data_IF_996833059286
#
_entry.id   IF_996833059286
#
_cell.length_a   1.000
_cell.length_b   1.000
_cell.length_c   1.000
_cell.angle_alpha   90.00
_cell.angle_beta   90.00
_cell.angle_gamma   90.00
#
_symmetry.space_group_name_H-M   'P 1'
#
loop_
_entity.id
_entity.type
_entity.pdbx_description
1 polymer ?
#
# COMPACT_ATOMS: atom_id res chain seq x y z
N UNK A 1 14.38 0.73 -8.11
CA UNK A 1 13.54 0.85 -8.48
C UNK A 1 13.26 1.95 -7.45
N UNK A 2 11.91 2.91 -7.44
CA UNK A 2 12.05 3.85 -6.17
C UNK A 2 11.40 3.52 -5.54
N UNK A 3 11.65 4.11 -3.46
CA UNK A 3 11.10 3.03 -2.72
C UNK A 3 10.58 4.31 -1.47
N UNK A 4 9.59 3.93 -0.69
CA UNK A 4 9.20 5.14 -0.10
C UNK A 4 9.29 4.27 1.27
N UNK A 5 10.14 5.02 2.26
CA UNK A 5 10.45 4.87 4.07
C UNK A 5 9.09 5.29 4.71
N UNK A 6 8.71 4.46 5.36
CA UNK A 6 7.44 4.42 6.17
C UNK A 6 7.60 4.52 7.55
N UNK A 7 7.58 5.01 8.60
CA UNK A 7 7.73 5.28 9.90
C UNK A 7 7.01 5.21 10.64
N UNK A 8 6.35 3.63 10.99
CA UNK A 8 5.22 3.66 11.76
C UNK A 8 5.56 3.53 13.65
N UNK A 9 4.38 3.83 13.91
CA UNK A 9 4.08 4.23 15.58
C UNK A 9 4.83 3.13 16.42
N UNK A 10 5.12 2.35 15.91
CA UNK A 10 6.16 1.61 17.28
C UNK A 10 7.67 1.59 16.42
N UNK A 11 8.19 2.84 15.88
CA UNK A 11 9.07 3.28 15.33
C UNK A 11 10.03 2.05 14.49
N UNK A 12 9.52 1.77 13.75
CA UNK A 12 9.65 0.32 13.02
C UNK A 12 9.73 1.36 10.98
N UNK A 13 10.76 1.09 10.30
CA UNK A 13 10.73 1.82 9.13
C UNK A 13 10.81 0.60 8.41
N UNK A 14 9.45 0.53 7.52
CA UNK A 14 8.50 -0.28 6.67
C UNK A 14 9.13 0.52 5.24
N UNK A 15 9.57 -0.62 4.66
CA UNK A 15 10.06 -0.09 2.81
C UNK A 15 8.72 -0.15 1.88
N UNK A 16 8.25 0.51 1.35
CA UNK A 16 6.81 0.36 0.29
C UNK A 16 7.67 0.36 -1.00
N UNK A 17 7.56 -0.68 -1.89
CA UNK A 17 8.63 -0.25 -3.37
C UNK A 17 6.81 0.35 -4.20
N UNK A 18 7.46 1.07 -5.16
CA UNK A 18 6.57 1.38 -5.97
C UNK A 18 5.77 0.19 -7.15
N UNK A 19 4.57 0.47 -6.99
CA UNK A 19 3.28 0.02 -7.59
C UNK A 19 3.39 -0.05 -9.14
N UNK A 20 3.37 -1.39 -9.49
CA UNK A 20 3.25 -1.73 -11.37
C UNK A 20 2.00 -2.29 -11.07
N UNK A 21 2.29 -2.25 -12.91
CA UNK A 21 0.73 -2.78 -13.59
C UNK A 21 0.12 -4.29 -13.28
N UNK A 22 0.90 -4.74 -13.01
CA UNK A 22 0.55 -6.72 -12.40
C UNK A 22 -0.05 -6.40 -11.07
N UNK A 23 0.41 -5.45 -10.18
CA UNK A 23 0.21 -5.07 -8.65
C UNK A 23 -1.58 -4.62 -9.17
N UNK A 24 -1.42 -3.45 -9.78
CA UNK A 24 -3.07 -2.68 -10.22
C UNK A 24 -3.70 -3.85 -10.47
N UNK A 25 -3.89 -4.32 -11.43
CA UNK A 25 -4.56 -5.03 -11.74
C UNK A 25 -5.03 -6.16 -10.94
N UNK A 26 -3.63 -6.84 -10.68
CA UNK A 26 -4.13 -8.00 -9.50
C UNK A 26 -4.99 -7.55 -8.49
N UNK A 27 -5.13 -6.43 -7.67
CA UNK A 27 -6.07 -5.57 -6.70
C UNK A 27 -7.21 -5.57 -7.24
N UNK A 28 -7.04 -4.92 -8.60
CA UNK A 28 -8.76 -4.99 -9.02
C UNK A 28 -9.55 -6.31 -9.64
N UNK A 29 -8.42 -7.38 -9.68
CA UNK A 29 -9.18 -8.54 -10.44
C UNK A 29 -9.43 -9.77 -8.70
N UNK A 30 -9.18 -8.77 -7.73
CA UNK A 30 -9.43 -9.25 -6.09
C UNK A 30 -10.77 -8.97 -5.24
N UNK A 31 -10.73 -7.58 -5.91
CA UNK A 31 -12.53 -7.49 -4.89
C UNK A 31 -12.40 -6.02 -5.71
N UNK A 32 -14.08 -5.47 -5.74
CA UNK A 32 -14.80 -4.19 -6.24
C UNK A 32 -14.49 -3.47 -5.25
N UNK A 33 -14.11 -3.77 -3.95
CA UNK A 33 -14.28 -2.92 -2.70
C UNK A 33 -12.83 -2.31 -2.50
N UNK A 34 -12.51 -1.10 -2.58
CA UNK A 34 -11.13 0.11 -2.87
C UNK A 34 -10.65 -0.26 -1.46
N UNK A 35 -11.70 -0.84 -0.31
CA UNK A 35 -10.35 -1.12 0.70
C UNK A 35 -9.65 -2.65 0.40
N UNK A 36 -10.20 -3.28 0.40
CA UNK A 36 -9.45 -4.43 -0.32
C UNK A 36 -8.39 -4.27 -1.08
N UNK A 37 -8.57 -3.87 -2.36
CA UNK A 37 -7.80 -3.47 -3.09
C UNK A 37 -6.63 -2.88 -2.15
N UNK A 38 -6.89 -1.52 -1.59
CA UNK A 38 -5.82 -0.96 -1.08
C UNK A 38 -5.00 -2.01 -0.23
N UNK A 39 -5.68 -2.77 0.86
CA UNK A 39 -4.94 -4.07 1.58
C UNK A 39 -3.99 -4.87 0.87
N UNK A 40 -4.44 -5.62 -0.05
CA UNK A 40 -3.89 -5.83 -1.12
C UNK A 40 -2.50 -5.18 -1.53
N UNK A 41 -2.59 -3.94 -2.32
CA UNK A 41 -1.77 -3.27 -2.90
C UNK A 41 -0.48 -3.42 -1.38
N UNK A 42 -1.08 -2.62 -0.55
CA UNK A 42 -0.07 -2.53 0.56
C UNK A 42 0.84 -3.31 0.99
N UNK A 43 0.04 -4.48 1.03
CA UNK A 43 0.65 -5.69 2.16
C UNK A 43 1.91 -6.55 0.61
N UNK A 44 1.30 -6.76 -0.97
CA UNK A 44 2.22 -7.11 -1.94
C UNK A 44 3.01 -5.70 -1.63
N UNK A 45 3.22 -4.55 -2.11
CA UNK A 45 4.48 -3.66 -2.05
C UNK A 45 5.17 -3.46 -0.84
N UNK A 46 4.73 -3.79 0.09
CA UNK A 46 6.08 -3.58 1.40
C UNK A 46 5.91 -4.92 1.99
N UNK A 47 5.78 -5.90 1.48
CA UNK A 47 6.28 -7.98 1.08
C UNK A 47 5.75 -7.74 3.14
N UNK A 48 4.58 -7.63 3.28
CA UNK A 48 3.58 -7.97 4.47
C UNK A 48 2.20 -8.87 3.83
N UNK A 49 1.91 -10.02 4.66
CA UNK A 49 0.17 -10.56 4.63
C UNK A 49 -0.39 -9.59 4.53
N UNK A 50 -1.37 -9.70 4.21
CA UNK A 50 -2.70 -9.13 4.10
C UNK A 50 -3.25 -8.87 5.50
N UNK A 51 -3.54 -9.98 6.04
CA UNK A 51 -3.81 -10.40 7.72
C UNK A 51 -3.03 -9.41 8.39
N UNK A 52 -1.73 -9.25 8.10
CA UNK A 52 -0.71 -7.92 9.37
C UNK A 52 -1.26 -6.74 8.88
N UNK A 53 -1.92 -6.10 7.60
CA UNK A 53 -1.92 -5.00 7.23
C UNK A 53 -3.49 -4.95 7.73
N UNK A 54 -4.45 -5.55 7.91
CA UNK A 54 -5.78 -5.45 8.42
C UNK A 54 -5.70 -5.76 10.34
N UNK A 55 -4.65 -6.23 10.91
CA UNK A 55 -4.26 -6.19 11.97
C UNK A 55 -3.30 -4.91 12.67
N UNK A 56 -2.92 -4.00 11.66
CA UNK A 56 -2.29 -2.94 11.83
C UNK A 56 -2.76 -1.65 12.47
N UNK A 57 -2.64 -0.79 13.23
CA UNK A 57 -3.32 0.36 13.67
C UNK A 57 -4.12 1.36 12.50
N UNK A 58 -4.92 1.88 13.19
CA UNK A 58 -5.30 2.78 12.05
C UNK A 58 -4.55 3.77 11.46
N UNK A 59 -3.48 4.31 12.37
CA UNK A 59 -2.80 5.56 12.04
C UNK A 59 -1.64 5.15 10.95
N UNK A 60 -1.23 3.70 11.41
CA UNK A 60 -0.03 3.17 10.36
C UNK A 60 -0.31 2.91 9.23
N UNK A 61 -1.57 2.03 9.09
CA UNK A 61 -2.36 1.93 7.61
C UNK A 61 -2.91 3.25 7.02
N UNK A 62 -3.05 4.39 7.72
CA UNK A 62 -3.31 5.79 6.68
C UNK A 62 -1.83 6.02 6.63
N UNK A 63 -0.79 6.12 7.14
CA UNK A 63 0.74 6.53 6.26
C UNK A 63 0.95 5.70 5.33
N UNK A 64 1.04 4.11 5.13
CA UNK A 64 0.75 3.48 4.09
C UNK A 64 -0.20 3.65 3.08
N UNK A 65 -1.04 4.21 3.40
CA UNK A 65 -2.36 4.42 2.08
C UNK A 65 -2.09 5.92 1.83
N UNK A 66 -0.98 6.45 2.65
CA UNK A 66 -0.78 7.86 2.06
C UNK A 66 0.52 7.77 1.06
N UNK A 67 0.95 6.79 1.62
CA UNK A 67 2.70 6.46 1.07
C UNK A 67 2.26 5.88 -0.88
N UNK A 68 1.02 4.97 -0.93
CA UNK A 68 0.56 4.51 -1.94
C UNK A 68 -0.22 5.77 -2.87
N UNK A 69 -1.05 6.21 -2.28
CA UNK A 69 -2.03 7.59 -2.96
C UNK A 69 -0.64 8.26 -3.67
N UNK A 70 0.79 8.65 -2.79
CA UNK A 70 1.82 9.64 -3.31
C UNK A 70 2.39 9.07 -4.68
N UNK A 71 2.58 7.67 -4.72
CA UNK A 71 2.96 6.70 -6.01
C UNK A 71 2.43 7.23 -6.95
N UNK A 72 1.07 6.56 -6.95
CA UNK A 72 -0.59 6.84 -8.38
C UNK A 72 -0.15 7.87 -8.45
N UNK A 73 -0.20 8.96 -7.47
CA UNK A 73 -0.44 10.68 -8.06
C UNK A 73 1.13 11.30 -8.92
N UNK A 74 1.79 10.64 -8.19
CA UNK A 74 3.55 10.90 -9.22
C UNK A 74 3.20 10.37 -10.66
N UNK A 75 2.51 9.10 -10.92
CA UNK A 75 2.58 8.18 -12.25
C UNK A 75 1.05 8.88 -12.51
N UNK A 76 0.56 9.87 -12.40
CA UNK A 76 -0.51 10.29 -12.92
C UNK A 76 -1.60 9.63 -13.19
N UNK A 77 -2.19 8.54 -12.39
CA UNK A 77 -3.33 7.74 -11.98
C UNK A 77 -4.29 8.42 -10.68
N UNK A 78 -4.64 9.97 -11.01
CA UNK A 78 -5.67 10.74 -9.83
C UNK A 78 -7.04 9.79 -10.42
N UNK A 79 -7.29 9.18 -9.20
CA UNK A 79 -8.76 8.93 -9.15
C UNK A 79 -9.64 9.71 -7.93
#
# INVERSE_FOLDING_TARGET
>A
MKEKIIVLENGENLVMKEPNVRVLKNATLKSDKEMEQAIYMIATLTNKQESEIEDMGLKDFLELQKALKGFLEEAGLTT
#
